data_IF_321906587928
#
_entry.id   IF_321906587928
#
_cell.length_a   1.000
_cell.length_b   1.000
_cell.length_c   1.000
_cell.angle_alpha   90.00
_cell.angle_beta   90.00
_cell.angle_gamma   90.00
#
_symmetry.space_group_name_H-M   'P 1'
#
loop_
_entity.id
_entity.type
_entity.pdbx_description
1 polymer ?
#
# COMPACT_ATOMS: atom_id res chain seq x y z
N UNK A 1 -12.02 -3.90 0.94
CA UNK A 1 -13.63 -3.85 1.80
C UNK A 1 -14.95 -3.88 0.73
N UNK A 2 -14.70 -2.80 -0.15
CA UNK A 2 -15.92 -3.20 -1.17
C UNK A 2 -16.24 -4.48 -1.90
N UNK A 3 -15.09 -5.38 -2.07
CA UNK A 3 -15.04 -6.47 -2.23
C UNK A 3 -15.63 -7.95 -1.39
N UNK A 4 -14.74 -7.07 -0.52
CA UNK A 4 -15.41 -7.95 0.55
C UNK A 4 -17.11 -8.09 1.16
N UNK A 5 -17.54 -6.92 0.99
CA UNK A 5 -19.04 -6.53 1.60
C UNK A 5 -20.12 -6.82 0.31
N UNK A 6 -19.38 -7.33 -0.84
CA UNK A 6 -20.29 -7.55 -2.07
C UNK A 6 -20.55 -8.55 -1.84
N UNK A 7 -18.98 -9.71 -1.31
CA UNK A 7 -19.32 -10.98 -1.14
C UNK A 7 -20.17 -11.45 0.30
N UNK A 8 -19.83 -10.78 0.91
CA UNK A 8 -20.73 -10.67 2.38
C UNK A 8 -21.95 -10.93 1.94
N UNK A 9 -22.42 -9.95 0.85
CA UNK A 9 -23.99 -10.17 0.39
C UNK A 9 -24.34 -11.62 -0.01
N UNK A 10 -23.94 -11.68 -1.30
CA UNK A 10 -23.45 -12.68 -1.78
C UNK A 10 -23.92 -14.40 -1.05
N UNK A 11 -23.26 -14.02 0.42
CA UNK A 11 -23.53 -15.24 1.55
C UNK A 11 -24.73 -14.64 1.97
N UNK A 12 -25.43 -14.01 2.04
CA UNK A 12 -26.40 -13.31 2.37
C UNK A 12 -27.50 -13.78 1.88
N UNK A 13 -27.29 -13.69 0.52
CA UNK A 13 -28.18 -14.24 -0.82
C UNK A 13 -28.20 -15.56 -1.17
N UNK A 14 -27.26 -16.43 -0.60
CA UNK A 14 -27.24 -17.92 -0.85
C UNK A 14 -26.98 -18.41 -1.89
N UNK A 15 -25.73 -17.28 -2.55
CA UNK A 15 -25.17 -17.44 -3.89
C UNK A 15 -23.99 -18.42 -3.49
N UNK A 16 -23.11 -18.15 -2.61
CA UNK A 16 -21.90 -18.37 -2.24
C UNK A 16 -21.70 -19.12 -0.97
N UNK A 17 -21.28 -19.77 -0.37
CA UNK A 17 -21.77 -20.85 1.03
C UNK A 17 -19.91 -19.85 2.01
N UNK A 18 -19.06 -19.02 1.14
CA UNK A 18 -18.51 -18.20 2.06
C UNK A 18 -17.22 -17.33 1.37
N UNK A 19 -16.56 -16.45 1.74
CA UNK A 19 -16.14 -15.25 1.80
C UNK A 19 -15.29 -15.96 0.98
N UNK A 20 -14.39 -16.00 -0.56
CA UNK A 20 -13.15 -16.80 -1.03
C UNK A 20 -12.33 -15.87 -0.57
N UNK A 21 -11.78 -15.00 0.32
CA UNK A 21 -11.16 -13.71 0.24
C UNK A 21 -10.38 -14.37 0.90
N UNK A 22 -8.65 -14.97 0.80
CA UNK A 22 -7.61 -15.63 1.50
C UNK A 22 -6.51 -14.37 2.04
N UNK A 23 -6.92 -13.18 1.76
CA UNK A 23 -6.29 -12.46 3.01
C UNK A 23 -6.41 -10.93 2.42
N UNK A 24 -5.93 -9.84 2.80
CA UNK A 24 -5.66 -8.04 2.46
C UNK A 24 -4.44 -7.91 1.66
N UNK A 25 -5.11 -6.77 0.94
CA UNK A 25 -3.96 -6.05 0.33
C UNK A 25 -4.58 -4.52 0.93
N UNK A 26 -3.13 -4.37 0.27
CA UNK A 26 -2.78 -2.59 0.41
C UNK A 26 -1.76 -2.15 -0.53
N UNK A 27 -1.92 -0.96 -0.76
CA UNK A 27 -0.93 -0.40 -1.45
C UNK A 27 -1.00 1.25 -1.20
N UNK A 28 0.30 1.66 -1.58
CA UNK A 28 0.88 3.35 -0.78
C UNK A 28 1.72 3.25 -1.69
N UNK A 29 1.79 5.16 -1.89
CA UNK A 29 2.76 5.62 -2.62
C UNK A 29 4.14 6.45 -1.41
N UNK A 30 5.25 6.48 -1.70
CA UNK A 30 6.21 7.19 -1.06
C UNK A 30 7.32 7.51 -1.79
N UNK A 31 8.02 8.30 -1.63
CA UNK A 31 8.96 9.13 -2.25
C UNK A 31 10.33 9.95 -1.55
N UNK A 32 11.05 10.60 -2.17
CA UNK A 32 12.09 11.55 -1.62
C UNK A 32 12.15 12.47 -2.18
N UNK A 33 11.48 13.83 -1.17
CA UNK A 33 11.33 15.33 -1.44
C UNK A 33 11.86 16.20 -0.90
N UNK A 34 12.94 16.59 -1.52
CA UNK A 34 14.38 17.45 -0.39
C UNK A 34 14.86 16.92 0.56
N UNK A 35 15.39 15.89 -0.14
CA UNK A 35 16.10 14.39 0.63
C UNK A 35 15.11 14.20 1.96
N UNK A 36 13.85 14.05 1.92
CA UNK A 36 13.39 13.68 3.08
C UNK A 36 12.58 12.55 1.89
N UNK A 37 12.71 11.31 3.44
CA UNK A 37 11.33 10.59 2.98
C UNK A 37 10.13 10.86 3.47
N UNK A 38 8.78 10.60 2.34
CA UNK A 38 7.62 10.64 2.82
C UNK A 38 6.69 9.37 2.44
N UNK A 39 5.37 9.60 2.82
CA UNK A 39 4.49 8.96 2.57
C UNK A 39 3.20 9.09 1.97
N UNK A 40 3.06 9.02 1.40
CA UNK A 40 1.44 8.55 0.65
C UNK A 40 1.15 10.34 0.03
N UNK A 41 2.26 10.94 -0.91
CA UNK A 41 3.21 12.12 -1.38
C UNK A 41 1.56 12.79 -2.03
N UNK A 42 1.48 14.06 -1.63
CA UNK A 42 0.21 14.78 -2.35
C UNK A 42 0.99 15.62 -4.02
N UNK A 43 -0.10 15.97 -4.99
CA UNK A 43 0.43 16.21 -6.40
C UNK A 43 1.57 17.16 -6.15
N UNK A 44 1.40 18.04 -5.13
CA UNK A 44 2.30 19.22 -5.16
C UNK A 44 4.25 18.06 -4.87
N UNK A 45 4.17 17.16 -4.21
CA UNK A 45 5.05 16.50 -3.19
C UNK A 45 5.58 15.73 -4.76
N UNK A 46 4.64 14.99 -5.36
CA UNK A 46 4.79 13.73 -6.10
C UNK A 46 5.64 14.52 -7.21
N UNK A 47 4.94 15.53 -8.12
CA UNK A 47 5.67 16.44 -8.98
C UNK A 47 6.85 16.79 -8.90
N UNK A 48 7.60 17.03 -7.65
CA UNK A 48 9.01 17.26 -7.32
C UNK A 48 9.72 16.43 -6.49
N UNK A 49 9.39 14.79 -6.52
CA UNK A 49 9.93 14.21 -5.91
C UNK A 49 11.09 13.61 -6.91
N UNK A 50 12.01 13.11 -6.18
CA UNK A 50 13.36 12.89 -6.58
C UNK A 50 13.42 11.34 -7.22
N UNK A 51 13.03 10.82 -5.64
CA UNK A 51 12.23 9.43 -6.19
C UNK A 51 11.12 9.25 -5.86
N UNK A 52 10.11 8.13 -6.86
CA UNK A 52 8.89 8.21 -6.65
C UNK A 52 8.65 6.03 -6.48
N UNK A 53 8.11 5.93 -5.36
CA UNK A 53 8.02 4.32 -5.36
C UNK A 53 6.81 4.34 -4.85
N UNK A 54 6.31 3.32 -5.27
CA UNK A 54 4.81 2.52 -4.84
C UNK A 54 5.12 0.81 -4.34
N UNK A 55 4.06 0.93 -3.73
CA UNK A 55 4.36 -0.66 -3.11
C UNK A 55 2.88 -1.23 -2.76
N UNK A 56 2.94 -2.32 -3.08
CA UNK A 56 1.81 -3.44 -2.55
C UNK A 56 1.96 -4.22 -2.04
N UNK A 57 1.29 -4.38 -1.16
CA UNK A 57 1.59 -5.94 -0.16
C UNK A 57 0.49 -6.15 0.45
N UNK A 58 0.64 -7.14 0.78
CA UNK A 58 -0.38 -8.44 1.84
C UNK A 58 -0.65 -8.27 3.25
N UNK A 59 -1.13 -8.41 3.77
CA UNK A 59 -1.55 -8.43 5.46
C UNK A 59 -0.50 -8.97 6.36
N UNK A 60 0.18 -10.03 5.86
CA UNK A 60 1.43 -11.07 6.18
C UNK A 60 2.75 -10.01 6.30
N UNK A 61 2.67 -8.99 5.35
CA UNK A 61 3.95 -8.25 5.09
C UNK A 61 4.95 -9.13 3.93
N UNK A 62 3.72 -9.88 3.03
CA UNK A 62 4.60 -10.17 1.50
C UNK A 62 4.42 -9.32 0.56
N UNK A 63 5.39 -9.10 -0.35
CA UNK A 63 5.00 -8.01 -1.49
C UNK A 63 4.71 -8.18 -2.59
N UNK A 64 3.66 -7.70 -3.12
CA UNK A 64 2.97 -8.19 -4.23
C UNK A 64 3.78 -7.49 -5.19
N UNK A 65 4.16 -6.08 -5.13
CA UNK A 65 4.59 -5.93 -6.13
C UNK A 65 5.17 -4.30 -5.78
N UNK A 66 6.63 -4.12 -6.15
CA UNK A 66 7.59 -2.76 -5.44
C UNK A 66 7.94 -2.17 -7.02
N UNK A 67 7.22 -1.15 -7.23
CA UNK A 67 7.97 -0.09 -7.97
C UNK A 67 8.58 1.11 -7.58
N UNK A 68 9.66 1.42 -8.24
CA UNK A 68 10.72 2.72 -7.65
C UNK A 68 11.76 3.28 -8.63
N UNK A 69 11.58 4.52 -9.17
CA UNK A 69 12.12 5.42 -9.81
C UNK A 69 12.83 6.72 -9.68
N UNK A 70 14.21 6.42 -10.04
CA UNK A 70 15.03 8.06 -9.09
C UNK A 70 14.67 8.85 -10.59
N UNK A 71 13.26 9.92 -10.24
CA UNK A 71 13.35 10.48 -11.49
C UNK A 71 14.39 11.60 -11.93
N UNK A 72 14.74 12.72 -10.97
CA UNK A 72 15.49 13.61 -10.76
C UNK A 72 17.06 13.00 -10.07
N UNK A 73 16.97 12.12 -9.39
CA UNK A 73 18.50 11.44 -8.76
C UNK A 73 18.10 10.00 -8.52
N UNK A 74 19.52 9.13 -8.58
CA UNK A 74 19.34 7.76 -8.45
C UNK A 74 18.94 7.76 -6.65
N UNK A 75 18.79 6.72 -6.70
CA UNK A 75 18.84 6.10 -5.07
C UNK A 75 19.52 5.08 -5.00
N UNK A 76 20.32 4.51 -3.70
CA UNK A 76 21.17 3.73 -3.26
C UNK A 76 20.35 3.07 -2.28
N UNK A 77 21.06 1.57 -2.00
CA UNK A 77 20.53 0.73 -0.97
C UNK A 77 19.70 1.35 0.00
N UNK A 78 20.85 2.18 1.35
CA UNK A 78 20.06 2.58 2.53
C UNK A 78 19.14 3.40 2.26
N UNK A 79 18.81 4.12 0.80
CA UNK A 79 17.78 4.79 0.68
C UNK A 79 16.22 3.94 0.42
N UNK A 80 16.29 2.92 -0.61
CA UNK A 80 15.58 2.05 -0.53
C UNK A 80 15.11 1.30 0.57
N UNK A 81 15.87 1.15 1.61
CA UNK A 81 15.48 0.84 2.87
C UNK A 81 14.78 1.27 3.73
N UNK A 82 15.18 2.94 3.61
CA UNK A 82 13.95 3.56 4.93
C UNK A 82 13.12 4.06 3.91
N UNK A 83 12.50 3.83 2.25
CA UNK A 83 11.31 3.67 1.90
C UNK A 83 10.69 2.56 2.33
N UNK A 84 11.19 1.21 1.66
CA UNK A 84 10.91 0.21 2.04
C UNK A 84 10.31 0.05 3.67
N UNK A 85 10.66 0.65 4.76
CA UNK A 85 10.49 0.60 6.04
C UNK A 85 9.31 1.13 6.30
N UNK A 86 9.36 2.76 5.49
CA UNK A 86 8.19 3.82 5.81
C UNK A 86 6.89 2.89 5.00
N UNK A 87 7.12 2.13 3.98
CA UNK A 87 5.92 1.96 3.11
C UNK A 87 5.53 0.76 4.05
N UNK A 88 6.13 0.19 4.74
CA UNK A 88 5.37 -1.47 5.37
C UNK A 88 4.97 -0.70 6.73
N UNK A 89 4.91 0.43 7.58
CA UNK A 89 4.66 1.05 7.84
C UNK A 89 2.72 1.77 7.81
N UNK A 90 2.98 2.24 6.71
CA UNK A 90 1.64 2.66 5.69
C UNK A 90 0.73 1.62 5.22
N UNK A 91 1.54 0.39 4.85
CA UNK A 91 0.77 -0.82 4.54
C UNK A 91 -0.12 -1.02 5.75
N UNK A 92 0.79 -1.28 6.53
CA UNK A 92 0.17 -2.01 8.46
C UNK A 92 -1.26 -1.24 8.90
N UNK A 93 -0.97 0.25 8.64
CA UNK A 93 -1.82 1.39 9.56
C UNK A 93 -3.00 1.33 8.08
N UNK A 94 -3.23 0.71 6.85
CA UNK A 94 -4.01 1.12 5.62
C UNK A 94 -4.89 -0.69 6.07
N UNK A 95 -4.64 -1.71 6.05
CA UNK A 95 -4.80 -3.14 6.57
C UNK A 95 -5.66 -2.83 8.17
N UNK A 96 -5.16 -2.22 9.24
CA UNK A 96 -5.60 -2.08 10.29
C UNK A 96 -6.98 -0.83 10.00
N UNK A 97 -7.14 -0.06 9.28
CA UNK A 97 -8.18 0.68 8.84
C UNK A 97 -8.98 -0.02 7.95
N UNK A 98 -8.47 -0.98 6.94
CA UNK A 98 -10.02 -2.27 6.48
C UNK A 98 -10.61 -2.86 7.46
N UNK A 99 -9.71 -3.35 8.24
CA UNK A 99 -10.15 -4.53 9.44
C UNK A 99 -11.46 -3.47 10.33
N UNK A 100 -11.17 -2.45 10.63
CA UNK A 100 -11.70 -1.29 11.36
C UNK A 100 -13.40 -1.33 10.61
N UNK A 101 -13.13 -1.23 9.52
CA UNK A 101 -13.69 -1.20 8.21
C UNK A 101 -15.10 -1.69 8.30
N UNK A 102 -14.25 -3.05 8.33
CA UNK A 102 -15.70 -4.48 8.21
C UNK A 102 -16.14 -4.86 9.24
N UNK A 103 -15.55 -4.11 10.40
CA UNK A 103 -15.97 -4.45 11.94
C UNK A 103 -17.31 -4.19 12.04
#
# INVERSE_FOLDING_TARGET
>A
VALHDALAMWVEAGKIERIPLIGQVAAISMGVVDGNTLLDLDYSEDSHAEVDMNLVATDTGEMIELQGTGEQAPFDRKRLNALLDLGDKGIAELIELQRQALA
#
